data_IF_036561114850
#
_entry.id   IF_036561114850
#
_cell.length_a   1.000
_cell.length_b   1.000
_cell.length_c   1.000
_cell.angle_alpha   90.00
_cell.angle_beta   90.00
_cell.angle_gamma   90.00
#
_symmetry.space_group_name_H-M   'P 1'
#
loop_
_entity.id
_entity.type
_entity.pdbx_description
1 polymer ?
#
# COMPACT_ATOMS: atom_id res chain seq x y z
N UNK A 1 16.05 -3.90 26.45
CA UNK A 1 14.99 -3.01 25.85
C UNK A 1 14.20 -2.98 24.47
N UNK A 2 12.96 -3.36 24.74
CA UNK A 2 12.25 -3.77 23.27
C UNK A 2 12.44 -2.74 22.45
N UNK A 3 12.31 -2.71 21.37
CA UNK A 3 12.51 -1.95 20.37
C UNK A 3 11.36 -1.61 20.14
N UNK A 4 11.07 -0.38 19.75
CA UNK A 4 9.05 -0.23 19.32
C UNK A 4 9.39 -0.64 18.07
N UNK A 5 8.33 -1.23 17.36
CA UNK A 5 8.09 -1.19 15.57
C UNK A 5 7.52 -0.17 15.01
N UNK A 6 7.16 0.63 15.94
CA UNK A 6 6.10 1.62 14.87
C UNK A 6 7.59 2.37 14.46
N UNK A 7 6.90 2.90 12.98
CA UNK A 7 7.90 4.37 12.34
C UNK A 7 7.39 5.26 12.87
N UNK A 8 8.66 6.32 12.67
CA UNK A 8 8.43 7.50 13.15
C UNK A 8 8.65 8.51 12.34
N UNK A 9 8.93 7.89 10.73
CA UNK A 9 8.71 9.23 9.73
C UNK A 9 8.03 9.42 9.52
N UNK A 10 7.98 10.85 8.96
CA UNK A 10 6.75 11.74 8.61
C UNK A 10 6.47 11.26 7.05
N UNK A 11 5.35 10.70 6.44
CA UNK A 11 5.36 10.76 4.83
C UNK A 11 4.83 11.97 4.20
N UNK A 12 5.30 12.35 3.47
CA UNK A 12 5.23 13.48 2.83
C UNK A 12 5.35 15.32 3.14
N UNK A 13 4.81 16.31 3.64
CA UNK A 13 4.71 17.23 4.37
C UNK A 13 3.52 17.96 4.99
N UNK A 14 3.37 18.35 6.22
CA UNK A 14 2.35 18.55 6.84
C UNK A 14 0.75 19.38 5.86
N UNK A 15 1.58 20.05 5.04
CA UNK A 15 0.09 20.31 3.82
C UNK A 15 0.05 19.41 3.50
N UNK A 16 0.56 18.17 2.65
CA UNK A 16 0.03 17.65 1.96
C UNK A 16 0.69 16.22 2.30
N UNK A 17 0.36 15.32 3.20
CA UNK A 17 1.22 14.64 4.37
C UNK A 17 0.60 13.02 3.30
N UNK A 18 1.18 12.75 1.89
CA UNK A 18 1.14 11.68 0.85
C UNK A 18 2.84 11.60 0.37
N UNK A 19 3.52 10.92 0.40
CA UNK A 19 4.89 10.32 -0.12
C UNK A 19 4.40 9.06 -1.31
N UNK A 20 5.41 9.26 -2.25
CA UNK A 20 5.40 8.46 -3.13
C UNK A 20 6.83 7.74 -3.43
N UNK A 21 7.10 6.61 -3.63
CA UNK A 21 8.47 5.15 -3.13
C UNK A 21 8.02 4.78 -4.39
N UNK A 22 9.78 4.86 -5.05
CA UNK A 22 10.03 3.93 -5.98
C UNK A 22 11.23 3.27 -5.92
N UNK A 23 11.17 1.73 -5.57
CA UNK A 23 12.35 1.14 -5.48
C UNK A 23 12.15 0.03 -6.56
N UNK A 24 13.56 0.52 -7.27
CA UNK A 24 14.22 -0.80 -8.54
C UNK A 24 15.52 -1.26 -7.86
N UNK A 25 15.16 -2.65 -7.57
CA UNK A 25 16.64 -3.46 -6.89
C UNK A 25 16.82 -4.83 -7.93
N UNK A 26 18.19 -4.11 -8.63
CA UNK A 26 18.69 -5.17 -9.61
C UNK A 26 19.28 -6.60 -9.30
N UNK A 27 19.80 -6.18 -7.43
CA UNK A 27 20.13 -7.51 -7.24
C UNK A 27 19.50 -8.33 -6.07
N UNK A 28 18.63 -7.99 -5.91
CA UNK A 28 17.69 -8.75 -4.88
C UNK A 28 18.34 -8.71 -3.61
N UNK A 29 18.44 -7.52 -2.99
CA UNK A 29 18.99 -7.41 -1.49
C UNK A 29 17.74 -6.55 -1.10
N UNK A 30 16.57 -6.07 -1.43
CA UNK A 30 15.66 -5.25 -1.06
C UNK A 30 14.92 -5.91 0.47
N UNK A 31 14.80 -5.18 1.60
CA UNK A 31 14.55 -5.72 2.80
C UNK A 31 13.81 -4.49 4.01
N UNK A 32 12.90 -4.60 4.08
CA UNK A 32 12.25 -3.33 5.20
C UNK A 32 11.77 -4.53 6.31
N UNK A 33 12.67 -4.26 7.33
CA UNK A 33 12.14 -4.89 8.61
C UNK A 33 10.70 -4.77 9.01
N UNK A 34 10.00 -5.52 9.62
CA UNK A 34 8.53 -5.32 10.58
C UNK A 34 8.48 -3.99 11.45
N UNK A 35 7.21 -3.42 10.78
CA UNK A 35 7.38 -2.39 11.28
C UNK A 35 5.68 -1.73 11.06
N UNK A 36 5.08 -0.98 11.82
CA UNK A 36 3.95 -0.20 11.51
C UNK A 36 3.75 1.19 11.66
N UNK A 37 2.76 1.75 10.73
CA UNK A 37 2.58 2.99 10.85
C UNK A 37 1.11 3.71 11.03
N UNK A 38 0.71 5.04 11.18
CA UNK A 38 -0.75 5.11 11.16
C UNK A 38 -1.16 5.24 10.03
N UNK A 39 -0.69 5.78 8.80
CA UNK A 39 -0.65 6.10 7.54
C UNK A 39 -1.62 4.61 6.73
N UNK A 40 -2.40 4.98 5.59
CA UNK A 40 -2.20 3.96 4.93
C UNK A 40 -1.26 3.54 3.68
N UNK A 41 -1.03 2.31 3.04
CA UNK A 41 -0.13 2.41 1.86
C UNK A 41 -0.81 1.31 1.15
N UNK A 42 -0.29 2.12 -0.08
CA UNK A 42 -0.53 1.11 -1.30
C UNK A 42 0.38 0.75 -1.82
N UNK A 43 0.64 -0.37 -1.88
CA UNK A 43 1.91 -0.98 -2.65
C UNK A 43 1.43 -1.66 -4.14
N UNK A 44 2.42 -1.61 -5.04
CA UNK A 44 2.48 -1.83 -6.59
C UNK A 44 3.62 -2.60 -6.52
N UNK A 45 3.14 -4.00 -6.86
CA UNK A 45 4.41 -4.37 -8.02
C UNK A 45 4.57 -4.98 -9.46
N UNK A 46 5.52 -3.30 -10.36
CA UNK A 46 5.56 -3.25 -11.13
C UNK A 46 6.35 -4.60 -12.09
N UNK A 47 7.63 -4.83 -11.36
CA UNK A 47 8.12 -6.10 -11.91
C UNK A 47 8.81 -7.33 -11.02
N UNK A 48 8.75 -8.49 -11.52
CA UNK A 48 9.61 -9.47 -10.58
C UNK A 48 8.77 -9.48 -9.55
N UNK A 49 8.99 -10.67 -8.42
CA UNK A 49 7.93 -10.75 -7.02
C UNK A 49 9.05 -10.39 -5.93
N UNK A 50 8.01 -9.74 -5.18
CA UNK A 50 8.87 -10.10 -3.58
C UNK A 50 8.00 -10.84 -2.64
N UNK A 51 8.41 -10.67 -1.38
CA UNK A 51 7.83 -11.23 -0.29
C UNK A 51 7.24 -10.46 0.62
N UNK A 52 6.19 -10.59 1.02
CA UNK A 52 5.68 -9.45 2.06
C UNK A 52 4.90 -10.56 3.53
N UNK A 53 4.97 -9.94 4.64
CA UNK A 53 4.32 -10.48 5.89
C UNK A 53 3.08 -9.28 6.59
N UNK A 54 2.06 -9.43 6.03
CA UNK A 54 0.89 -8.06 6.51
C UNK A 54 0.01 -8.80 7.79
N UNK A 55 0.02 -8.05 8.24
CA UNK A 55 -0.78 -9.03 10.22
C UNK A 55 -0.85 -10.00 10.40
N UNK A 56 0.79 -10.79 10.11
CA UNK A 56 1.12 -12.38 10.04
C UNK A 56 0.69 -13.42 9.27
N UNK A 57 0.68 -12.30 8.22
CA UNK A 57 0.03 -13.47 7.46
C UNK A 57 1.37 -13.48 5.76
N UNK A 58 1.90 -14.29 5.18
CA UNK A 58 2.69 -14.46 4.41
C UNK A 58 1.94 -14.20 3.15
N UNK A 59 2.87 -13.35 2.13
CA UNK A 59 2.06 -13.20 0.63
C UNK A 59 3.53 -13.27 -0.22
N UNK A 60 3.19 -13.70 -1.55
CA UNK A 60 4.19 -13.45 -2.52
C UNK A 60 3.69 -13.09 -3.08
N UNK A 61 4.73 -11.37 -3.21
CA UNK A 61 3.49 -10.31 -4.29
C UNK A 61 4.40 -10.48 -5.78
N UNK A 62 3.11 -10.83 -6.96
CA UNK A 62 3.78 -10.65 -8.10
C UNK A 62 3.61 -9.60 -8.96
N UNK A 63 4.35 -9.40 -10.20
CA UNK A 63 4.31 -7.93 -10.89
C UNK A 63 2.62 -7.91 -11.53
N UNK A 64 1.89 -6.45 -11.19
CA UNK A 64 0.49 -6.60 -11.67
C UNK A 64 0.01 -6.76 -10.63
N UNK A 65 0.43 -6.64 -9.16
CA UNK A 65 -0.43 -6.73 -8.66
C UNK A 65 -0.40 -5.81 -7.44
N UNK A 66 -1.68 -5.35 -6.89
CA UNK A 66 -1.45 -4.45 -6.14
C UNK A 66 -1.91 -4.84 -4.37
N UNK A 67 -1.49 -3.77 -3.54
CA UNK A 67 -1.49 -4.47 -1.66
C UNK A 67 -1.84 -3.80 -0.81
N UNK A 68 -2.68 -3.60 -0.27
CA UNK A 68 -3.65 -2.23 0.38
C UNK A 68 -2.81 -2.56 2.41
N UNK A 69 -2.09 -2.04 2.78
CA UNK A 69 -1.42 -1.69 4.43
C UNK A 69 -2.61 -1.42 4.33
N UNK A 70 -3.38 -1.65 5.77
CA UNK A 70 -4.60 -0.59 6.65
C UNK A 70 -3.26 0.56 8.09
N UNK A 71 -3.84 1.11 8.03
CA UNK A 71 -3.08 2.10 9.11
C UNK A 71 -3.12 1.18 10.80
N UNK A 72 -2.38 0.98 10.96
CA UNK A 72 -1.62 0.11 12.61
C UNK A 72 -1.34 -1.25 12.06
N UNK A 73 -1.12 -1.47 10.69
CA UNK A 73 -1.13 -2.87 10.30
C UNK A 73 0.65 -3.16 10.68
N UNK A 74 0.95 -4.01 11.02
CA UNK A 74 2.33 -4.73 10.91
C UNK A 74 2.76 -5.45 9.69
N UNK A 75 3.58 -4.58 9.18
CA UNK A 75 4.28 -5.42 7.98
C UNK A 75 5.33 -5.64 7.48
N UNK A 76 6.10 -5.99 6.59
CA UNK A 76 7.76 -6.59 6.66
C UNK A 76 7.84 -6.91 4.63
N UNK A 77 8.39 -6.35 4.52
CA UNK A 77 8.80 -6.70 2.79
C UNK A 77 10.59 -6.86 2.66
N UNK A 78 10.48 -7.99 1.36
CA UNK A 78 11.18 -8.17 0.92
C UNK A 78 11.40 -8.64 -0.22
N UNK A 79 12.67 -8.86 -1.20
CA UNK A 79 12.77 -9.03 -2.88
C UNK A 79 14.36 -9.93 -2.56
N UNK A 80 14.49 -10.92 -2.83
CA UNK A 80 15.86 -11.98 -3.42
C UNK A 80 16.28 -12.23 -4.63
N UNK A 81 14.45 -11.59 -5.84
CA UNK A 81 15.27 -11.30 -7.48
C UNK A 81 15.26 -10.01 -7.12
N UNK A 82 15.70 -9.55 -8.59
CA UNK A 82 14.71 -8.22 -9.35
C UNK A 82 13.21 -7.99 -8.91
N UNK A 83 12.90 -6.97 -8.74
CA UNK A 83 12.26 -6.11 -8.20
C UNK A 83 11.75 -4.53 -8.53
N UNK A 84 11.07 -4.26 -8.66
CA UNK A 84 10.59 -2.64 -9.12
C UNK A 84 8.61 -2.43 -8.67
N UNK A 85 9.32 -1.66 -7.75
CA UNK A 85 7.89 -1.65 -6.73
C UNK A 85 7.94 -0.10 -6.21
N UNK A 86 6.28 0.08 -6.35
CA UNK A 86 5.72 1.68 -5.72
C UNK A 86 5.11 1.08 -4.41
N UNK A 87 5.55 2.53 -3.72
CA UNK A 87 4.37 2.42 -2.28
C UNK A 87 3.68 3.93 -2.70
N UNK A 88 2.91 4.23 -2.01
CA UNK A 88 2.23 5.45 -1.91
C UNK A 88 1.57 5.07 -0.50
N UNK A 89 2.59 6.11 0.47
CA UNK A 89 2.10 6.40 1.76
C UNK A 89 1.59 7.71 2.21
N UNK A 90 0.19 7.35 2.64
CA UNK A 90 -0.01 8.89 3.07
C UNK A 90 -1.03 8.45 4.59
N UNK A 91 -1.43 9.93 5.11
CA UNK A 91 -2.35 10.21 6.19
C UNK A 91 -3.71 9.75 5.57
N UNK A 92 -4.33 9.00 6.48
CA UNK A 92 -5.92 8.67 6.32
C UNK A 92 -6.77 9.65 6.19
N UNK A 93 -6.89 10.69 6.91
CA UNK A 93 -7.41 12.22 6.43
C UNK A 93 -7.34 13.00 5.41
N UNK A 94 -6.45 12.11 4.23
CA UNK A 94 -6.65 13.08 3.26
C UNK A 94 -7.79 12.41 1.96
N UNK A 95 -8.59 11.44 2.90
CA UNK A 95 -9.50 10.73 2.46
C UNK A 95 -10.93 11.13 2.89
N UNK A 96 -10.97 11.94 3.92
CA UNK A 96 -11.43 12.28 4.85
C UNK A 96 -12.17 13.63 4.55
N UNK A 97 -13.70 13.51 3.56
CA UNK A 97 -14.54 14.69 2.82
C UNK A 97 -15.16 15.05 3.52
N UNK A 98 -15.95 16.33 4.61
CA UNK A 98 -16.83 16.86 5.04
C UNK A 98 -18.17 16.68 4.76
N UNK A 99 -17.95 15.90 3.10
CA UNK A 99 -19.49 15.76 2.54
C UNK A 99 -20.52 14.54 3.00
N UNK A 100 -21.52 14.55 3.10
CA UNK A 100 -22.62 13.53 3.80
C UNK A 100 -22.69 12.59 2.37
N UNK A 101 -21.59 11.83 1.77
CA UNK A 101 -21.87 11.01 0.73
C UNK A 101 -22.06 9.85 0.88
N UNK A 102 -22.60 8.52 0.58
CA UNK A 102 -22.53 7.18 0.36
C UNK A 102 -21.45 6.41 0.68
N UNK A 103 -20.82 7.46 -0.48
CA UNK A 103 -19.17 6.37 -0.63
C UNK A 103 -18.29 6.78 0.82
N UNK A 104 -18.18 7.78 1.48
CA UNK A 104 -17.64 8.30 2.60
C UNK A 104 -17.85 7.29 3.60
N UNK A 105 -19.38 7.51 4.53
CA UNK A 105 -20.05 6.34 4.84
C UNK A 105 -19.89 4.98 5.17
N UNK A 106 -19.97 4.60 3.80
CA UNK A 106 -19.95 2.88 3.26
C UNK A 106 -18.47 2.54 3.10
N UNK A 107 -17.42 3.34 3.19
CA UNK A 107 -16.45 2.98 2.48
C UNK A 107 -15.14 3.57 2.70
N UNK A 108 -15.50 4.85 3.39
CA UNK A 108 -14.51 5.33 3.34
C UNK A 108 -13.78 5.29 5.28
N UNK A 109 -15.14 5.61 6.02
CA UNK A 109 -15.54 5.65 7.19
C UNK A 109 -14.96 4.52 7.99
N UNK A 110 -15.63 2.82 7.42
CA UNK A 110 -14.49 2.17 7.72
C UNK A 110 -13.10 1.60 8.43
N UNK A 111 -12.51 2.76 7.15
CA UNK A 111 -11.25 2.34 6.67
C UNK A 111 -10.45 3.10 8.03
N UNK A 112 -10.54 4.43 7.68
CA UNK A 112 -10.00 5.46 7.92
C UNK A 112 -10.27 5.79 9.80
N UNK A 113 -11.75 5.09 10.38
CA UNK A 113 -11.69 5.36 11.69
C UNK A 113 -11.96 4.31 12.74
N UNK A 114 -11.01 2.93 11.88
CA UNK A 114 -10.80 1.83 12.41
C UNK A 114 -12.10 1.18 13.67
N UNK A 115 -12.89 1.21 13.07
CA UNK A 115 -14.21 0.57 13.11
C UNK A 115 -14.21 -0.66 12.96
N UNK A 116 -13.35 -1.82 13.81
CA UNK A 116 -13.97 -3.09 13.77
C UNK A 116 -14.67 -3.49 12.12
N UNK A 117 -14.05 -4.00 10.99
CA UNK A 117 -13.77 -5.02 10.29
C UNK A 117 -13.91 -6.21 10.71
N UNK A 118 -14.62 -7.00 11.76
CA UNK A 118 -15.05 -7.97 12.10
C UNK A 118 -14.53 -8.60 11.29
N UNK A 119 -13.47 -9.23 10.95
CA UNK A 119 -13.31 -10.89 10.18
C UNK A 119 -13.86 -10.88 8.80
N UNK A 120 -14.00 -9.84 8.07
CA UNK A 120 -14.22 -10.31 6.44
C UNK A 120 -12.84 -9.65 6.17
N UNK A 121 -11.90 -10.68 5.61
CA UNK A 121 -10.81 -10.44 5.01
C UNK A 121 -10.91 -10.31 3.46
N UNK A 122 -11.11 -8.65 3.40
CA UNK A 122 -10.72 -8.27 2.63
C UNK A 122 -9.11 -8.76 1.86
N UNK A 123 -9.16 -9.81 1.02
CA UNK A 123 -8.22 -9.95 0.49
C UNK A 123 -7.27 -8.52 0.54
N UNK A 124 -6.03 -8.27 1.01
CA UNK A 124 -5.18 -6.67 0.32
C UNK A 124 -4.87 -7.02 -1.06
N UNK A 125 -5.45 -8.55 -1.81
CA UNK A 125 -4.95 -8.67 -3.17
C UNK A 125 -5.67 -7.61 -3.87
N UNK A 126 -5.27 -6.55 -4.61
CA UNK A 126 -6.24 -6.31 -5.89
C UNK A 126 -5.34 -6.69 -6.56
N UNK A 127 -5.84 -8.14 -7.88
CA UNK A 127 -4.89 -8.10 -8.69
C UNK A 127 -6.16 -7.36 -9.78
N UNK A 128 -5.43 -5.87 -10.25
CA UNK A 128 -5.67 -5.45 -11.54
C UNK A 128 -5.16 -6.42 -12.63
N UNK A 129 -5.83 -7.55 -13.36
CA UNK A 129 -5.83 -7.88 -14.91
C UNK A 129 -5.62 -6.76 -16.07
N UNK A 130 -4.37 -6.50 -16.15
CA UNK A 130 -4.18 -5.17 -17.39
C UNK A 130 -4.62 -5.88 -18.50
N UNK A 131 -5.67 -5.39 -18.71
CA UNK A 131 -6.31 -5.49 -19.47
C UNK A 131 -5.40 -5.31 -20.89
N UNK A 132 -4.89 -6.03 -21.96
CA UNK A 132 -3.66 -5.56 -23.14
C UNK A 132 -4.77 -4.81 -23.99
N UNK A 133 -4.41 -3.56 -24.67
CA UNK A 133 -5.00 -2.73 -25.35
C UNK A 133 -5.79 -1.82 -24.88
N UNK A 134 -5.60 -0.88 -23.87
CA UNK A 134 -5.55 0.58 -24.64
C UNK A 134 -4.58 0.84 -25.73
N UNK A 135 -5.51 0.60 -26.85
CA UNK A 135 -4.59 1.33 -28.49
C UNK A 135 -4.39 2.54 -28.39
N UNK A 136 -3.14 3.16 -28.99
CA UNK A 136 -2.81 4.62 -28.63
C UNK A 136 -3.36 4.82 -29.61
N UNK A 137 -4.51 5.98 -29.45
CA UNK A 137 -5.22 6.60 -29.80
C UNK A 137 -6.14 7.45 -29.45
N UNK A 138 -4.94 8.73 -28.18
CA UNK A 138 -5.14 9.76 -28.17
C UNK A 138 -4.43 10.70 -28.13
N UNK A 139 -3.55 11.01 -28.65
CA UNK A 139 -2.73 11.91 -29.19
C UNK A 139 -3.10 12.04 -30.63
N UNK A 140 -3.76 12.75 -31.16
CA UNK A 140 -3.86 13.60 -32.71
C UNK A 140 -5.18 13.94 -32.37
N UNK A 141 -4.53 15.64 -32.12
CA UNK A 141 -5.32 16.76 -32.56
C UNK A 141 -5.09 17.68 -31.86
#
# INVERSE_FOLDING_TARGET
>A
MSRSLKETNFHGTPMFPLQIYSHKDKNGFYSVTAHWHEELEFLYIEEGTMHGIISGTPYEMKAGEFYFINSGELHELSAHTHSLHHAIVFDPQLLNFDLYDACQYNFIQPITQKRNCSSQTTSPVLSVRKNKKVSDSFFLN
#
